data_IF_181546211366
#
_entry.id   IF_181546211366
#
_cell.length_a   1.000
_cell.length_b   1.000
_cell.length_c   1.000
_cell.angle_alpha   90.00
_cell.angle_beta   90.00
_cell.angle_gamma   90.00
#
_symmetry.space_group_name_H-M   'P 1'
#
loop_
_entity.id
_entity.type
_entity.pdbx_description
1 polymer ?
#
# COMPACT_ATOMS: atom_id res chain seq x y z
N UNK A 1 10.77 16.46 7.19
CA UNK A 1 9.21 15.69 6.77
C UNK A 1 9.63 15.64 5.54
N UNK A 2 9.41 14.29 4.91
CA UNK A 2 9.63 14.13 3.14
C UNK A 2 8.10 15.18 2.35
N UNK A 3 7.99 15.73 1.97
CA UNK A 3 7.60 16.14 0.44
C UNK A 3 6.53 15.05 0.10
N UNK A 4 5.42 15.19 -0.40
CA UNK A 4 4.95 14.43 -1.32
C UNK A 4 4.39 15.07 -2.63
N UNK A 5 4.29 16.27 -2.59
CA UNK A 5 4.19 17.41 -3.52
C UNK A 5 4.02 16.96 -4.85
N UNK A 6 4.75 15.86 -5.24
CA UNK A 6 4.90 14.85 -6.95
C UNK A 6 3.74 13.98 -6.52
N UNK A 7 3.11 13.58 -5.64
CA UNK A 7 1.54 13.01 -5.61
C UNK A 7 0.12 13.84 -5.55
N UNK A 8 0.21 15.62 -5.35
CA UNK A 8 -0.87 15.71 -5.14
C UNK A 8 -1.74 16.02 -6.69
N UNK A 9 -1.47 15.58 -7.90
CA UNK A 9 -2.37 14.54 -9.33
C UNK A 9 -3.04 13.04 -8.70
N UNK A 10 -2.53 13.05 -7.97
CA UNK A 10 -2.61 11.06 -7.72
C UNK A 10 -4.07 11.19 -6.50
N UNK A 11 -4.76 10.00 -6.19
CA UNK A 11 -5.68 10.24 -5.17
C UNK A 11 -5.44 8.42 -5.38
N UNK A 12 -5.82 7.69 -4.20
CA UNK A 12 -5.97 6.22 -3.47
C UNK A 12 -7.51 6.24 -2.69
N UNK A 13 -7.81 5.22 -3.08
CA UNK A 13 -9.17 4.32 -3.18
C UNK A 13 -9.72 4.77 -1.89
N UNK A 14 -10.74 4.94 -1.84
CA UNK A 14 -11.19 4.64 -0.21
C UNK A 14 -11.04 3.43 0.12
N UNK A 15 -11.08 2.42 -0.33
CA UNK A 15 -11.08 1.23 0.20
C UNK A 15 -9.76 0.67 0.63
N UNK A 16 -9.03 1.38 0.23
CA UNK A 16 -7.57 1.42 1.21
C UNK A 16 -7.71 2.00 1.86
N UNK A 17 -7.92 3.85 2.26
CA UNK A 17 -7.92 4.25 3.02
C UNK A 17 -9.11 3.64 4.26
N UNK A 18 -10.22 3.04 4.25
CA UNK A 18 -10.87 2.36 5.00
C UNK A 18 -10.16 0.90 5.51
N UNK A 19 -9.37 0.53 4.89
CA UNK A 19 -8.59 -0.46 5.28
C UNK A 19 -7.57 -0.42 6.58
N UNK A 20 -6.67 1.16 6.49
CA UNK A 20 -6.14 1.65 7.47
C UNK A 20 -6.53 2.01 8.36
N UNK A 21 -7.92 2.16 8.23
CA UNK A 21 -8.60 2.67 9.72
C UNK A 21 -8.69 1.20 10.65
N UNK A 22 -9.29 0.66 9.73
CA UNK A 22 -9.48 -0.70 10.27
C UNK A 22 -8.59 -1.37 11.14
N UNK A 23 -7.20 -1.39 10.19
CA UNK A 23 -5.95 -2.04 10.82
C UNK A 23 -5.62 -1.30 12.32
N UNK A 24 -6.22 -0.32 12.75
CA UNK A 24 -5.70 0.31 13.87
C UNK A 24 -6.47 -0.08 15.16
N UNK A 25 -7.45 -1.18 14.79
CA UNK A 25 -8.41 -1.44 15.87
C UNK A 25 -8.46 -0.97 17.05
N UNK A 26 -8.23 -1.24 18.42
CA UNK A 26 -8.36 -0.27 19.56
C UNK A 26 -7.47 1.32 19.33
N UNK A 27 -6.60 1.67 18.46
CA UNK A 27 -6.62 2.71 17.79
C UNK A 27 -7.13 3.79 17.02
N UNK A 28 -8.05 3.28 16.56
CA UNK A 28 -9.06 3.91 15.82
C UNK A 28 -9.04 5.21 16.27
N UNK A 29 -9.34 6.07 17.08
CA UNK A 29 -9.39 7.10 17.61
C UNK A 29 -8.17 8.13 16.76
N UNK A 30 -6.92 7.61 17.51
CA UNK A 30 -5.82 7.88 16.62
C UNK A 30 -5.46 8.16 15.37
N UNK A 31 -6.13 7.11 14.52
CA UNK A 31 -6.12 6.80 12.89
C UNK A 31 -6.92 7.77 12.63
N UNK A 32 -8.29 8.40 13.30
CA UNK A 32 -9.15 9.30 13.32
C UNK A 32 -8.50 10.75 13.01
N UNK A 33 -7.92 11.31 14.09
CA UNK A 33 -7.22 12.52 13.75
C UNK A 33 -5.99 12.59 13.14
N UNK A 34 -5.29 11.36 12.89
CA UNK A 34 -4.15 10.92 11.90
C UNK A 34 -4.88 11.86 10.68
N UNK A 35 -5.78 10.95 9.90
CA UNK A 35 -6.79 11.38 8.37
C UNK A 35 -8.03 12.58 8.92
N UNK A 36 -8.00 13.10 9.56
CA UNK A 36 -8.99 14.06 9.94
C UNK A 36 -8.23 15.51 9.59
N UNK A 37 -6.83 14.95 10.57
CA UNK A 37 -5.59 15.98 10.31
C UNK A 37 -5.14 16.67 8.96
N UNK A 38 -5.27 15.71 8.05
CA UNK A 38 -5.14 16.38 6.42
C UNK A 38 -6.32 16.02 5.61
N UNK A 39 -7.51 16.06 6.21
CA UNK A 39 -8.76 16.29 5.38
C UNK A 39 -9.25 15.11 4.61
N UNK A 40 -8.71 13.70 5.38
CA UNK A 40 -9.01 12.72 4.68
C UNK A 40 -10.53 12.27 5.37
N UNK A 41 -11.44 11.85 4.72
CA UNK A 41 -12.77 11.50 5.60
C UNK A 41 -13.65 12.19 6.32
N UNK A 42 -14.82 12.32 6.75
CA UNK A 42 -15.64 13.16 7.51
C UNK A 42 -15.64 12.83 9.01
N UNK A 43 -15.56 13.53 9.83
CA UNK A 43 -15.54 13.62 11.22
C UNK A 43 -17.18 13.31 11.82
N UNK A 44 -17.21 12.17 12.45
CA UNK A 44 -18.43 11.72 12.84
C UNK A 44 -18.93 12.03 14.68
N UNK A 45 -19.86 12.26 14.93
CA UNK A 45 -20.40 12.59 16.08
C UNK A 45 -19.41 12.27 17.43
N UNK A 46 -18.74 11.18 17.04
CA UNK A 46 -18.11 10.59 18.05
C UNK A 46 -16.53 10.71 18.27
N UNK A 47 -16.49 11.55 17.05
CA UNK A 47 -15.25 12.18 16.42
C UNK A 47 -14.46 11.39 15.89
N UNK A 48 -14.75 10.50 16.08
CA UNK A 48 -14.05 9.43 14.70
C UNK A 48 -13.96 9.67 13.31
N UNK A 49 -13.70 9.11 12.64
CA UNK A 49 -13.31 9.25 10.83
C UNK A 49 -14.18 8.20 10.15
N UNK A 50 -15.12 8.61 8.95
CA UNK A 50 -15.91 8.08 8.36
C UNK A 50 -15.12 8.18 7.52
N UNK A 51 -15.05 7.08 6.22
CA UNK A 51 -14.36 6.83 4.99
C UNK A 51 -15.41 6.47 4.41
N UNK A 52 -15.60 6.97 3.35
CA UNK A 52 -16.58 6.42 1.97
C UNK A 52 -15.63 5.23 1.19
N UNK A 53 -15.39 4.16 1.28
CA UNK A 53 -15.32 3.17 0.70
C UNK A 53 -14.74 3.47 -1.18
N UNK A 54 -15.92 3.96 -1.63
CA UNK A 54 -16.64 4.33 -2.56
C UNK A 54 -15.80 5.62 -3.36
N UNK A 55 -14.78 6.59 -2.03
CA UNK A 55 -14.66 7.93 -2.46
C UNK A 55 -13.12 7.69 -2.79
N UNK A 56 -12.52 8.59 -3.16
CA UNK A 56 -10.76 8.96 -3.77
C UNK A 56 -10.42 10.04 -2.61
N UNK A 57 -9.48 9.68 -2.42
CA UNK A 57 -8.47 10.84 -1.24
C UNK A 57 -7.28 11.02 -2.15
N UNK A 58 -6.98 12.25 -1.63
CA UNK A 58 -5.38 12.69 -2.19
C UNK A 58 -4.49 12.56 -1.40
N UNK A 59 -3.85 11.55 -2.26
CA UNK A 59 -2.31 10.66 -2.58
C UNK A 59 -1.05 11.17 -1.36
N UNK A 60 -1.05 12.79 -1.41
CA UNK A 60 0.08 13.32 -0.80
C UNK A 60 -0.84 13.64 0.73
N UNK A 61 -2.01 13.69 0.95
CA UNK A 61 -2.50 14.03 2.30
C UNK A 61 -2.19 12.91 2.87
N UNK A 62 -2.73 11.86 2.19
CA UNK A 62 -2.67 10.35 2.65
C UNK A 62 -0.89 9.70 3.18
N UNK A 63 -0.26 9.85 2.46
CA UNK A 63 0.96 10.36 2.46
C UNK A 63 1.63 10.58 4.04
N UNK A 64 1.30 11.92 4.21
CA UNK A 64 1.26 13.06 5.53
C UNK A 64 1.00 12.12 6.39
N UNK A 65 0.07 11.78 6.79
CA UNK A 65 -0.40 10.93 7.51
C UNK A 65 -0.31 9.33 7.97
N UNK A 66 -0.11 8.91 7.28
CA UNK A 66 1.19 7.54 6.88
C UNK A 66 2.63 7.79 7.66
N UNK A 67 3.32 8.99 7.33
CA UNK A 67 4.41 9.46 7.68
C UNK A 67 4.51 9.61 9.31
N UNK A 68 3.19 10.53 9.41
CA UNK A 68 2.90 10.81 11.07
C UNK A 68 2.52 9.24 12.04
N UNK A 69 1.92 8.84 11.24
CA UNK A 69 1.31 7.35 11.87
C UNK A 69 2.82 6.85 11.98
N UNK A 70 3.90 6.63 10.89
CA UNK A 70 5.53 5.50 11.37
C UNK A 70 6.52 6.89 11.97
N UNK A 71 6.37 7.94 12.29
CA UNK A 71 6.82 8.59 13.73
C UNK A 71 6.30 8.52 14.70
N UNK A 72 4.94 8.24 15.00
CA UNK A 72 4.47 7.79 16.21
C UNK A 72 4.41 6.94 16.57
N UNK A 73 4.19 5.25 15.78
CA UNK A 73 3.91 4.11 16.31
C UNK A 73 4.86 3.40 15.61
N UNK A 74 5.63 3.20 14.33
CA UNK A 74 7.09 2.46 14.12
C UNK A 74 6.52 1.56 13.24
N UNK A 75 7.42 0.41 12.97
CA UNK A 75 7.31 -0.27 12.08
C UNK A 75 5.80 -1.45 12.04
N UNK A 76 5.50 -2.08 13.66
CA UNK A 76 4.89 -3.01 13.86
C UNK A 76 3.27 -2.23 13.45
N UNK A 77 2.90 -1.31 13.85
CA UNK A 77 1.29 -1.12 13.26
C UNK A 77 1.66 -0.74 11.83
N UNK A 78 2.67 -0.23 11.15
CA UNK A 78 2.82 0.06 9.71
C UNK A 78 2.81 -1.09 8.87
N UNK A 79 3.34 -2.14 9.12
CA UNK A 79 2.74 -3.87 9.15
C UNK A 79 1.55 -3.82 8.80
N UNK A 80 0.94 -3.63 9.95
CA UNK A 80 -0.33 -4.20 10.54
C UNK A 80 -1.40 -3.83 9.56
N UNK A 81 -0.90 -2.15 9.24
CA UNK A 81 -1.71 -1.56 8.27
C UNK A 81 -1.54 -1.97 6.85
N UNK A 82 -0.74 -2.55 6.69
CA UNK A 82 -0.53 -3.00 5.34
C UNK A 82 -1.05 -4.60 5.42
N UNK A 83 -1.40 -5.20 5.74
CA UNK A 83 -1.85 -6.60 6.41
C UNK A 83 -3.24 -6.31 6.57
N UNK A 84 -3.65 -5.52 6.84
CA UNK A 84 -5.60 -5.32 6.88
C UNK A 84 -6.15 -4.26 5.47
N UNK A 85 -4.97 -3.47 5.13
CA UNK A 85 -5.33 -2.48 3.14
C UNK A 85 -5.77 -4.04 2.67
N UNK A 86 -4.61 -5.22 2.41
CA UNK A 86 -4.48 -6.49 1.55
C UNK A 86 -6.45 -6.94 1.72
N UNK A 87 -6.93 -6.78 2.68
CA UNK A 87 -8.42 -7.26 2.95
C UNK A 87 -9.21 -6.36 2.09
N UNK A 88 -8.97 -5.03 1.58
CA UNK A 88 -9.90 -4.22 1.47
C UNK A 88 -9.52 -3.69 0.19
N UNK A 89 -8.53 -3.79 -0.39
CA UNK A 89 -8.39 -3.52 -1.67
C UNK A 89 -8.72 -4.36 -2.61
N UNK A 90 -8.57 -3.72 -4.14
CA UNK A 90 -9.04 -4.43 -4.95
C UNK A 90 -8.17 -5.44 -5.88
N UNK A 91 -8.11 -6.76 -5.95
CA UNK A 91 -7.82 -7.65 -6.40
C UNK A 91 -7.56 -7.99 -7.70
N UNK A 92 -6.99 -8.03 -8.79
CA UNK A 92 -7.31 -8.80 -10.25
C UNK A 92 -7.94 -9.96 -10.33
N UNK A 93 -8.95 -11.00 -11.03
CA UNK A 93 -8.94 -11.85 -11.01
C UNK A 93 -8.42 -12.72 -11.04
N UNK A 94 -8.26 -14.17 -10.31
CA UNK A 94 -7.75 -15.66 -11.27
C UNK A 94 -6.10 -15.77 -10.82
N UNK A 95 -5.51 -15.16 -8.94
CA UNK A 95 -4.36 -15.59 -8.68
C UNK A 95 -4.59 -16.91 -8.08
N UNK A 96 -3.99 -17.70 -8.28
CA UNK A 96 -3.80 -18.93 -7.77
C UNK A 96 -2.83 -19.43 -6.18
N UNK A 97 -1.36 -19.28 -7.01
CA UNK A 97 -0.24 -19.00 -6.41
C UNK A 97 0.77 -17.62 -6.09
N UNK A 98 1.41 -18.13 -5.32
CA UNK A 98 2.40 -17.08 -4.91
C UNK A 98 3.29 -16.48 -6.51
N UNK A 99 3.46 -17.29 -7.70
CA UNK A 99 4.34 -16.74 -8.74
C UNK A 99 3.12 -15.83 -9.53
N UNK A 100 2.00 -16.50 -9.26
CA UNK A 100 0.97 -15.37 -10.19
C UNK A 100 0.11 -14.57 -9.16
N UNK A 101 0.48 -14.29 -8.16
CA UNK A 101 0.40 -13.10 -7.02
C UNK A 101 1.21 -11.90 -7.07
N UNK A 102 2.18 -12.82 -7.05
CA UNK A 102 3.51 -11.20 -6.91
C UNK A 102 3.37 -10.57 -8.83
N UNK A 103 3.12 -10.86 -9.93
CA UNK A 103 2.84 -9.74 -10.67
C UNK A 103 1.68 -8.98 -10.85
N UNK A 104 0.51 -9.49 -10.03
CA UNK A 104 -0.78 -9.02 -9.86
C UNK A 104 -0.65 -7.58 -8.81
N UNK A 105 0.27 -7.66 -7.69
CA UNK A 105 0.53 -6.61 -6.66
C UNK A 105 0.50 -4.89 -7.44
N UNK A 106 1.03 -5.28 -8.36
CA UNK A 106 1.94 -3.78 -9.59
C UNK A 106 0.56 -3.33 -10.25
N UNK A 107 -0.34 -4.55 -10.48
CA UNK A 107 -1.78 -4.16 -11.11
C UNK A 107 -2.48 -3.57 -10.34
N UNK A 108 -2.77 -4.68 -8.84
CA UNK A 108 -3.74 -4.29 -7.70
C UNK A 108 -3.34 -2.81 -6.92
N UNK A 109 -2.08 -2.46 -7.31
CA UNK A 109 -1.64 -0.94 -6.51
C UNK A 109 -2.41 0.01 -7.62
N UNK A 110 -1.80 -0.10 -8.89
CA UNK A 110 -2.53 0.80 -10.02
C UNK A 110 -4.15 1.11 -10.22
N UNK A 111 -4.74 -0.10 -9.78
CA UNK A 111 -6.47 -0.45 -9.63
C UNK A 111 -6.54 0.30 -8.58
N UNK A 112 -5.79 0.82 -7.47
CA UNK A 112 -6.31 1.45 -6.23
C UNK A 112 -5.63 2.67 -6.28
N UNK A 113 -5.46 3.31 -7.48
CA UNK A 113 -5.21 4.79 -7.36
C UNK A 113 -5.61 5.10 -9.06
N UNK A 114 -5.75 6.48 -9.55
CA UNK A 114 -6.05 7.34 -9.95
C UNK A 114 -5.43 8.38 -10.05
N UNK A 115 -5.43 9.00 -11.31
CA UNK A 115 -4.31 10.32 -11.63
C UNK A 115 -5.80 11.54 -12.62
N UNK A 116 -5.86 12.36 -11.95
CA UNK A 116 -6.75 13.52 -12.56
C UNK A 116 -8.06 12.28 -12.76
N UNK A 117 -8.76 11.98 -11.91
CA UNK A 117 -9.86 11.09 -12.30
C UNK A 117 -9.72 9.94 -12.92
N UNK A 118 -8.69 9.55 -13.61
CA UNK A 118 -8.45 8.02 -14.54
C UNK A 118 -8.09 7.13 -13.65
N UNK A 119 -8.52 5.85 -13.44
CA UNK A 119 -7.68 4.81 -12.59
C UNK A 119 -6.24 4.50 -13.54
N UNK A 120 -5.44 4.14 -12.73
CA UNK A 120 -4.22 4.12 -13.32
C UNK A 120 -3.28 2.85 -14.16
N UNK A 121 -4.41 1.55 -13.73
CA UNK A 121 -4.44 0.38 -14.49
C UNK A 121 -5.86 0.68 -15.88
N UNK A 122 -5.64 0.08 -16.59
CA UNK A 122 -6.31 0.23 -17.82
C UNK A 122 -6.40 -1.49 -18.23
N UNK A 123 -7.40 -2.13 -17.69
CA UNK A 123 -7.79 -3.40 -17.58
C UNK A 123 -7.81 -3.89 -19.21
N UNK A 124 -8.41 -2.97 -20.17
CA UNK A 124 -8.82 -3.93 -21.36
C UNK A 124 -7.54 -4.14 -22.25
N UNK A 125 -6.47 -3.10 -21.68
CA UNK A 125 -5.33 -2.65 -22.72
C UNK A 125 -4.39 -3.26 -21.67
N UNK A 126 -4.05 -3.10 -20.49
CA UNK A 126 -3.21 -3.85 -19.40
C UNK A 126 -1.95 -2.80 -19.65
N UNK A 127 -2.47 -1.51 -19.32
CA UNK A 127 -1.91 -0.19 -19.53
C UNK A 127 -1.49 0.31 -18.09
N UNK A 128 -0.33 0.53 -17.67
CA UNK A 128 -0.40 1.25 -16.26
C UNK A 128 0.22 2.96 -16.79
N UNK A 129 -0.54 3.31 -16.00
CA UNK A 129 0.02 5.04 -16.03
C UNK A 129 0.84 4.97 -14.84
N UNK A 130 2.15 5.81 -15.47
CA UNK A 130 3.23 6.10 -14.92
C UNK A 130 3.11 7.36 -13.59
N UNK A 131 4.31 7.48 -12.70
CA UNK A 131 3.98 8.64 -11.41
C UNK A 131 3.90 8.08 -10.12
N UNK A 132 3.31 6.80 -9.74
CA UNK A 132 3.54 6.43 -8.53
C UNK A 132 4.08 5.11 -8.10
N UNK A 133 5.42 5.36 -8.91
CA UNK A 133 6.13 3.59 -8.74
C UNK A 133 5.37 2.58 -9.13
N UNK A 134 6.72 1.02 -8.98
CA UNK A 134 5.91 0.23 -9.15
C UNK A 134 6.26 -0.84 -8.15
N UNK A 135 5.93 -2.09 -8.51
CA UNK A 135 6.44 -3.29 -7.78
C UNK A 135 6.76 -4.52 -8.93
N UNK A 136 8.00 -4.06 -9.68
CA UNK A 136 9.00 -4.52 -10.03
C UNK A 136 9.16 -5.87 -9.58
N UNK A 137 9.08 -7.10 -10.56
CA UNK A 137 8.69 -8.81 -9.75
C UNK A 137 9.86 -9.09 -10.99
N UNK A 138 10.80 -10.09 -10.43
CA UNK A 138 12.43 -11.19 -10.85
C UNK A 138 12.20 -12.37 -10.35
N UNK A 139 12.25 -13.22 -11.27
CA UNK A 139 12.58 -15.14 -11.44
C UNK A 139 13.77 -15.05 -10.43
N UNK A 140 14.56 -15.95 -9.78
CA UNK A 140 15.63 -15.99 -9.38
C UNK A 140 16.36 -17.59 -9.62
N UNK A 141 17.38 -17.64 -9.81
CA UNK A 141 17.81 -18.76 -10.47
C UNK A 141 17.81 -19.94 -9.43
N UNK A 142 17.43 -19.33 -8.55
CA UNK A 142 17.45 -20.15 -6.97
C UNK A 142 16.05 -20.60 -6.51
N UNK A 143 14.89 -20.39 -7.71
CA UNK A 143 13.45 -20.64 -7.24
C UNK A 143 12.84 -19.74 -6.34
N UNK A 144 13.61 -18.21 -5.76
CA UNK A 144 13.03 -17.39 -4.95
C UNK A 144 12.67 -16.41 -6.24
N UNK A 145 11.78 -15.50 -5.18
CA UNK A 145 10.92 -13.97 -6.23
C UNK A 145 12.03 -13.08 -5.46
N UNK A 146 11.99 -12.08 -6.30
CA UNK A 146 12.96 -11.42 -6.20
C UNK A 146 11.56 -9.87 -6.31
N UNK A 147 11.14 -8.83 -5.50
CA UNK A 147 10.39 -7.85 -5.52
C UNK A 147 10.84 -6.45 -5.31
N UNK A 148 10.91 -5.46 -6.23
CA UNK A 148 11.48 -4.28 -6.00
C UNK A 148 10.32 -3.20 -6.03
N UNK A 149 10.56 -2.65 -4.84
CA UNK A 149 9.45 -1.58 -5.14
C UNK A 149 9.88 -0.25 -5.06
N UNK A 150 9.46 0.80 -5.82
CA UNK A 150 9.81 2.02 -5.88
C UNK A 150 8.61 3.04 -5.57
N UNK A 151 7.52 2.64 -4.94
CA UNK A 151 6.10 3.39 -4.65
C UNK A 151 6.81 4.60 -3.46
N UNK A 152 5.64 5.05 -2.94
CA UNK A 152 6.11 6.19 -1.41
C UNK A 152 5.73 5.44 -0.68
N UNK A 153 4.93 4.28 -0.04
CA UNK A 153 4.70 3.89 0.77
C UNK A 153 5.72 3.03 2.03
N UNK A 154 5.48 3.05 3.62
CA UNK A 154 6.60 2.46 4.01
C UNK A 154 7.02 1.26 3.72
N UNK A 155 8.58 1.25 4.36
CA UNK A 155 9.19 -0.48 3.78
C UNK A 155 8.26 -1.55 4.69
N UNK A 156 7.67 -1.25 5.64
CA UNK A 156 6.85 -2.26 6.40
C UNK A 156 5.47 -2.04 6.33
N UNK A 157 5.24 -1.08 5.90
CA UNK A 157 4.03 -1.30 5.13
C UNK A 157 3.64 -1.86 3.78
N UNK A 158 4.57 -2.08 3.09
CA UNK A 158 5.07 -2.99 1.90
C UNK A 158 5.15 -4.41 2.54
N UNK A 159 5.86 -4.46 2.95
CA UNK A 159 6.14 -5.87 3.66
C UNK A 159 4.89 -6.31 4.28
N UNK A 160 4.02 -5.63 5.06
CA UNK A 160 2.43 -5.56 5.66
C UNK A 160 1.70 -6.18 4.23
N UNK A 161 1.65 -5.40 3.22
CA UNK A 161 0.70 -5.65 1.99
C UNK A 161 0.77 -7.03 1.56
N UNK A 162 2.28 -6.94 1.04
CA UNK A 162 2.70 -8.38 0.35
C UNK A 162 2.41 -9.66 1.59
N UNK A 163 2.55 -9.35 2.60
CA UNK A 163 1.86 -10.46 3.76
C UNK A 163 0.33 -11.35 3.69
N UNK A 164 -0.36 -9.97 3.67
CA UNK A 164 -1.32 -9.63 3.83
C UNK A 164 -2.03 -10.56 2.54
N UNK A 165 -1.82 -10.01 1.16
CA UNK A 165 -1.97 -10.73 0.09
C UNK A 165 -1.58 -11.76 -0.04
N UNK A 166 -0.41 -12.66 0.26
CA UNK A 166 -0.08 -14.01 0.73
C UNK A 166 -1.70 -15.08 1.24
N UNK A 167 -2.11 -13.93 2.39
CA UNK A 167 -3.32 -14.60 3.02
C UNK A 167 -4.38 -14.26 2.66
N UNK A 168 -4.83 -13.61 1.91
CA UNK A 168 -6.08 -13.86 1.51
C UNK A 168 -6.45 -14.31 -0.04
N UNK A 169 -4.85 -14.54 -0.69
CA UNK A 169 -4.67 -15.74 -1.59
C UNK A 169 -4.83 -16.75 -1.34
N UNK A 170 -4.47 -17.29 0.13
CA UNK A 170 -4.56 -18.99 0.83
C UNK A 170 -2.33 -19.09 0.26
N UNK A 171 -1.44 -18.08 -0.14
CA UNK A 171 -0.56 -18.72 -0.75
C UNK A 171 0.37 -19.00 0.46
N UNK A 172 1.35 -20.14 0.45
CA UNK A 172 2.31 -20.19 1.36
C UNK A 172 3.30 -19.54 0.83
N UNK A 173 4.60 -19.63 2.06
CA UNK A 173 5.90 -19.25 1.79
C UNK A 173 6.24 -17.90 2.71
N UNK A 174 7.59 -17.29 2.61
CA UNK A 174 7.54 -16.05 3.61
C UNK A 174 8.37 -14.91 2.72
N UNK A 175 8.13 -13.75 3.42
CA UNK A 175 8.63 -12.44 2.43
C UNK A 175 9.31 -12.06 3.55
N UNK A 176 10.85 -11.78 3.51
CA UNK A 176 11.98 -10.85 3.55
C UNK A 176 12.18 -9.30 2.97
N UNK A 177 12.17 -8.62 3.67
CA UNK A 177 12.99 -7.68 3.13
C UNK A 177 14.38 -7.14 3.25
N UNK A 178 15.14 -7.60 2.15
CA UNK A 178 16.44 -6.91 1.83
C UNK A 178 16.43 -6.20 2.20
N UNK A 179 17.11 -5.36 3.36
CA UNK A 179 18.01 -4.27 3.42
C UNK A 179 19.12 -3.63 2.88
N UNK A 180 19.90 -5.25 2.94
CA UNK A 180 21.73 -5.37 2.21
C UNK A 180 21.59 -4.15 0.92
N UNK A 181 20.41 -4.34 0.16
CA UNK A 181 20.45 -4.40 -1.28
C UNK A 181 19.79 -2.35 -1.36
N UNK A 182 19.17 -2.20 -1.47
CA UNK A 182 18.23 -0.80 -1.31
C UNK A 182 17.09 -0.94 -0.45
N UNK A 183 16.94 0.55 0.37
CA UNK A 183 15.71 0.67 1.22
C UNK A 183 15.45 2.02 1.34
N UNK A 184 14.21 2.52 1.00
CA UNK A 184 13.69 3.54 0.94
C UNK A 184 13.94 4.69 2.94
N UNK A 185 13.78 3.51 3.70
CA UNK A 185 14.41 3.88 5.20
C UNK A 185 15.71 4.48 5.24
N UNK A 186 16.36 4.28 4.34
CA UNK A 186 17.93 4.87 4.14
C UNK A 186 18.10 6.15 3.39
N UNK A 187 16.98 6.37 2.69
CA UNK A 187 16.84 7.52 1.63
C UNK A 187 17.35 6.78 0.57
N UNK A 188 17.18 5.80 -0.10
CA UNK A 188 17.24 4.96 -1.34
C UNK A 188 15.67 5.30 -1.91
N UNK A 189 15.97 4.83 -3.29
CA UNK A 189 14.97 5.04 -3.86
C UNK A 189 13.84 3.92 -4.12
N UNK A 190 14.35 2.61 -4.08
CA UNK A 190 13.43 1.28 -3.57
C UNK A 190 13.66 0.83 -2.35
N UNK A 191 12.74 -0.54 -2.21
CA UNK A 191 13.22 -1.75 -1.35
C UNK A 191 13.02 -2.78 -1.97
N UNK A 192 13.86 -3.80 -1.38
CA UNK A 192 13.98 -5.10 -2.17
C UNK A 192 13.39 -5.82 -1.31
N UNK A 193 12.55 -7.01 -2.18
CA UNK A 193 11.95 -7.99 -1.35
C UNK A 193 11.71 -9.13 -1.78
N UNK A 194 12.44 -10.25 -0.73
CA UNK A 194 12.68 -11.76 -1.14
C UNK A 194 11.41 -12.57 -0.60
N UNK A 195 10.76 -13.00 -2.08
CA UNK A 195 9.65 -14.20 -1.64
C UNK A 195 9.67 -15.39 -1.95
N UNK A 196 9.86 -15.99 -0.78
CA UNK A 196 10.24 -17.86 -1.09
C UNK A 196 8.90 -18.73 -0.89
N UNK A 197 8.37 -19.37 -1.91
CA UNK A 197 7.05 -19.98 -2.17
C UNK A 197 7.77 -21.54 -0.94
#
# INVERSE_FOLDING_TARGET
MRTFEEYKEIEVSGRVVFGVVHAFGNLRALASQLLLAEGIGEKADDGMVIVDAMAWFPLDRFMRAFDRASQQMGDPVLHQIGVSTARTAEWTPNVRDLKGLVPQIDRAYHLNHRRLGKVMWDQATDQMQEGIGHYVYRARPDGTMELEATNPYPCAFDKGLLFGAMKVLHAQGAILHDATHSCRKRGDKSCTYIVKA
#
